data_IF_371351554857
#
_entry.id   IF_371351554857
#
_cell.length_a   1.000
_cell.length_b   1.000
_cell.length_c   1.000
_cell.angle_alpha   90.00
_cell.angle_beta   90.00
_cell.angle_gamma   90.00
#
_symmetry.space_group_name_H-M   'P 1'
#
loop_
_entity.id
_entity.type
_entity.pdbx_description
1 polymer ?
#
# COMPACT_ATOMS: atom_id res chain seq x y z
N UNK A 1 -14.48 -71.55 16.03
CA UNK A 1 -15.98 -71.77 15.82
C UNK A 1 -16.60 -70.23 15.74
N UNK A 2 -17.36 -70.08 14.58
CA UNK A 2 -17.19 -69.36 13.50
C UNK A 2 -18.16 -67.83 13.63
N UNK A 3 -17.73 -67.12 12.23
CA UNK A 3 -18.23 -67.40 10.75
C UNK A 3 -18.25 -66.44 9.74
N UNK A 4 -16.91 -66.59 8.34
CA UNK A 4 -17.59 -66.17 6.97
C UNK A 4 -18.37 -66.73 6.44
N UNK A 5 -19.40 -66.34 5.55
CA UNK A 5 -18.98 -66.70 4.55
C UNK A 5 -19.59 -65.81 3.15
N UNK A 6 -19.72 -65.79 2.08
CA UNK A 6 -19.18 -66.70 1.18
C UNK A 6 -18.47 -66.33 -0.50
N UNK A 7 -18.02 -67.13 -1.68
CA UNK A 7 -17.80 -66.82 -2.00
C UNK A 7 -17.99 -67.03 -3.52
N UNK A 8 -17.33 -67.18 -5.09
CA UNK A 8 -17.55 -67.39 -6.23
C UNK A 8 -18.98 -67.44 -7.09
N UNK A 9 -18.89 -67.95 -8.37
CA UNK A 9 -17.74 -68.90 -9.12
C UNK A 9 -17.28 -68.17 -10.86
N UNK A 10 -15.88 -68.67 -10.78
CA UNK A 10 -15.27 -68.02 -12.47
C UNK A 10 -15.95 -68.58 -13.71
N UNK A 11 -15.99 -67.96 -14.60
CA UNK A 11 -15.23 -68.78 -15.80
C UNK A 11 -14.50 -67.83 -16.76
N UNK A 12 -13.40 -68.89 -17.33
CA UNK A 12 -11.90 -68.45 -18.16
C UNK A 12 -12.05 -69.21 -19.56
N UNK A 13 -11.71 -68.49 -20.85
CA UNK A 13 -11.30 -69.00 -21.89
C UNK A 13 -10.12 -68.03 -22.84
N UNK A 14 -8.91 -68.76 -22.67
CA UNK A 14 -8.29 -69.29 -23.82
C UNK A 14 -8.12 -67.93 -24.66
N UNK A 15 -6.58 -67.43 -24.94
CA UNK A 15 -5.45 -67.78 -26.27
C UNK A 15 -5.74 -65.91 -26.80
N UNK A 16 -4.45 -65.67 -27.97
CA UNK A 16 -3.43 -65.77 -27.95
C UNK A 16 -2.32 -65.07 -28.42
N UNK A 17 -1.17 -65.09 -28.18
CA UNK A 17 -0.04 -64.74 -29.36
C UNK A 17 0.55 -63.61 -29.64
N UNK A 18 1.36 -62.79 -29.76
CA UNK A 18 2.74 -62.88 -30.18
C UNK A 18 3.02 -61.90 -31.46
N UNK A 19 3.83 -61.15 -32.06
CA UNK A 19 5.39 -61.03 -31.04
C UNK A 19 5.46 -59.31 -30.94
N UNK A 20 6.96 -59.14 -30.32
CA UNK A 20 8.08 -58.94 -30.98
C UNK A 20 8.33 -58.33 -32.31
N UNK A 21 9.30 -57.64 -33.15
CA UNK A 21 10.53 -56.67 -31.91
C UNK A 21 10.77 -55.41 -32.43
N UNK A 22 11.57 -54.67 -31.75
CA UNK A 22 12.47 -53.67 -31.95
C UNK A 22 13.70 -54.07 -32.88
N UNK A 23 14.94 -53.82 -33.83
CA UNK A 23 15.16 -52.12 -33.79
C UNK A 23 15.88 -51.52 -34.71
N UNK A 24 16.42 -50.13 -34.80
CA UNK A 24 17.83 -49.17 -34.86
C UNK A 24 17.73 -48.87 -36.66
N UNK A 25 18.08 -47.17 -36.28
CA UNK A 25 18.87 -46.81 -37.64
C UNK A 25 18.65 -46.75 -38.74
N UNK A 26 18.78 -45.66 -39.57
CA UNK A 26 19.62 -44.61 -39.85
C UNK A 26 19.16 -43.31 -40.11
N UNK A 27 19.96 -42.18 -39.92
CA UNK A 27 20.42 -40.89 -40.61
C UNK A 27 19.37 -40.31 -42.12
N UNK A 28 18.88 -39.24 -42.22
CA UNK A 28 18.44 -38.42 -43.00
C UNK A 28 18.40 -36.92 -42.78
N UNK A 29 19.43 -36.02 -43.45
CA UNK A 29 19.61 -34.75 -43.41
C UNK A 29 18.48 -33.92 -44.99
N UNK A 30 17.79 -33.48 -44.69
CA UNK A 30 17.58 -31.90 -45.48
C UNK A 30 17.28 -30.70 -44.81
N UNK A 31 17.85 -30.20 -45.76
CA UNK A 31 17.24 -28.45 -45.77
C UNK A 31 16.74 -28.17 -46.49
N UNK A 32 15.50 -27.13 -45.95
CA UNK A 32 14.86 -25.65 -46.50
C UNK A 32 15.05 -24.87 -45.98
N UNK A 33 15.41 -24.18 -46.99
CA UNK A 33 16.24 -22.42 -47.10
C UNK A 33 15.09 -21.25 -46.10
N UNK A 34 15.63 -20.28 -45.28
CA UNK A 34 15.39 -18.95 -45.07
C UNK A 34 15.04 -18.47 -46.55
N UNK A 35 13.74 -17.49 -46.79
CA UNK A 35 13.77 -16.58 -48.13
C UNK A 35 13.81 -15.51 -46.91
N UNK A 36 13.95 -14.38 -47.28
CA UNK A 36 13.37 -13.08 -46.43
C UNK A 36 13.44 -11.87 -47.43
N UNK A 37 12.55 -10.75 -47.18
CA UNK A 37 12.48 -9.14 -47.96
C UNK A 37 11.99 -9.51 -49.05
N UNK A 38 11.20 -7.80 -49.07
CA UNK A 38 11.36 -6.80 -48.79
C UNK A 38 10.43 -5.98 -48.17
N UNK A 39 10.51 -4.68 -47.49
CA UNK A 39 9.56 -3.73 -47.02
C UNK A 39 9.63 -2.54 -48.15
N UNK A 40 7.91 -2.20 -48.92
CA UNK A 40 7.98 -0.62 -49.01
C UNK A 40 7.21 -0.05 -48.69
N UNK A 41 6.81 1.42 -49.21
CA UNK A 41 5.98 1.86 -48.70
C UNK A 41 4.92 2.87 -48.96
N UNK A 42 3.61 3.35 -48.57
CA UNK A 42 2.07 3.08 -48.90
C UNK A 42 2.60 4.88 -49.46
N UNK A 43 1.12 5.16 -50.80
CA UNK A 43 0.53 5.86 -51.45
C UNK A 43 0.08 7.36 -51.05
N UNK A 44 -0.05 8.50 -50.97
CA UNK A 44 -1.02 9.63 -50.65
C UNK A 44 -1.49 10.19 -52.10
N UNK A 45 -2.30 10.46 -52.13
CA UNK A 45 -2.75 11.82 -52.93
C UNK A 45 -4.50 11.84 -53.10
N UNK A 46 -4.63 12.85 -53.18
CA UNK A 46 -6.23 13.53 -53.23
C UNK A 46 -6.81 14.44 -54.28
N UNK A 47 -8.65 13.86 -54.25
CA UNK A 47 -9.40 15.24 -54.89
C UNK A 47 -9.73 15.41 -56.37
N UNK A 48 -10.93 15.77 -55.73
CA UNK A 48 -12.13 16.01 -57.43
C UNK A 48 -12.91 14.81 -58.07
N UNK A 49 -13.73 15.03 -58.78
CA UNK A 49 -14.84 15.55 -58.10
C UNK A 49 -16.38 15.65 -59.52
N UNK A 50 -17.19 15.96 -58.72
CA UNK A 50 -18.42 16.33 -59.74
C UNK A 50 -19.51 15.62 -59.96
N UNK A 51 -20.96 15.73 -59.79
CA UNK A 51 -22.25 15.56 -59.70
C UNK A 51 -23.39 15.82 -61.43
N UNK A 52 -24.33 15.73 -61.47
CA UNK A 52 -25.22 16.83 -61.14
C UNK A 52 -26.82 16.04 -60.79
N UNK A 53 -27.79 17.09 -60.24
CA UNK A 53 -28.91 17.46 -60.07
C UNK A 53 -29.96 16.84 -60.21
N UNK A 54 -30.57 17.23 -58.90
CA UNK A 54 -32.01 18.01 -59.06
C UNK A 54 -33.40 17.97 -59.99
N UNK A 55 -34.44 18.16 -59.55
CA UNK A 55 -34.89 19.39 -59.84
C UNK A 55 -36.02 19.33 -58.13
N UNK A 56 -36.95 20.30 -57.23
CA UNK A 56 -36.95 22.09 -57.35
C UNK A 56 -37.63 22.34 -56.38
N UNK A 57 -37.37 23.44 -55.29
CA UNK A 57 -38.44 24.69 -55.03
C UNK A 57 -38.75 24.45 -54.00
N UNK A 58 -39.22 25.51 -52.77
CA UNK A 58 -38.81 26.81 -52.60
C UNK A 58 -39.56 27.35 -51.14
N UNK A 59 -38.64 28.21 -50.60
CA UNK A 59 -38.81 29.70 -51.20
C UNK A 59 -38.01 30.43 -49.61
N UNK A 60 -37.14 31.42 -49.43
CA UNK A 60 -37.05 33.13 -48.68
C UNK A 60 -37.30 32.43 -47.20
N UNK A 61 -36.48 33.20 -46.19
CA UNK A 61 -35.64 34.35 -46.61
C UNK A 61 -34.30 34.86 -45.44
N UNK A 62 -33.17 35.23 -45.60
CA UNK A 62 -32.75 36.20 -44.74
C UNK A 62 -31.73 35.61 -43.55
N UNK A 63 -30.75 36.05 -43.07
CA UNK A 63 -29.54 35.64 -41.84
C UNK A 63 -28.99 37.43 -41.50
N UNK A 64 -28.21 37.07 -40.46
CA UNK A 64 -27.06 38.09 -40.41
C UNK A 64 -27.57 39.69 -39.50
N UNK A 65 -26.28 40.59 -38.56
CA UNK A 65 -24.99 39.46 -38.29
C UNK A 65 -24.64 40.12 -36.74
N UNK A 66 -23.44 39.43 -36.27
CA UNK A 66 -22.90 40.04 -35.15
C UNK A 66 -22.34 41.66 -35.05
N UNK A 67 -22.15 41.67 -33.50
CA UNK A 67 -21.27 43.14 -33.90
C UNK A 67 -19.74 42.85 -32.87
N UNK A 68 -19.06 43.67 -33.01
CA UNK A 68 -17.55 43.66 -32.34
C UNK A 68 -17.32 45.02 -32.00
N UNK A 69 -16.39 45.33 -30.55
CA UNK A 69 -15.68 46.32 -30.45
C UNK A 69 -16.05 47.67 -30.42
N UNK A 70 -15.77 48.44 -28.78
CA UNK A 70 -15.32 49.72 -29.13
C UNK A 70 -14.32 49.60 -26.94
N UNK A 71 -13.27 50.19 -27.79
CA UNK A 71 -12.75 50.91 -26.52
C UNK A 71 -12.63 52.26 -25.55
N UNK A 72 -12.74 52.32 -24.40
CA UNK A 72 -12.78 53.69 -24.17
C UNK A 72 -11.38 53.83 -22.85
N UNK A 73 -10.41 54.58 -22.43
CA UNK A 73 -9.06 54.75 -21.71
C UNK A 73 -9.24 55.39 -20.88
N UNK A 74 -7.93 54.82 -19.81
CA UNK A 74 -7.58 55.46 -18.28
C UNK A 74 -8.04 56.37 -17.62
N UNK A 75 -7.32 57.14 -16.62
CA UNK A 75 -5.56 56.67 -16.02
C UNK A 75 -5.15 56.13 -14.96
N UNK A 76 -4.07 55.73 -14.96
CA UNK A 76 -3.29 55.81 -13.71
C UNK A 76 -3.46 56.33 -12.62
N UNK A 77 -3.25 55.44 -11.34
CA UNK A 77 -2.08 55.48 -10.29
C UNK A 77 -1.55 54.51 -9.68
N UNK A 78 -0.11 55.16 -9.65
CA UNK A 78 0.70 53.73 -8.79
C UNK A 78 1.23 54.14 -7.41
N UNK A 79 1.36 53.10 -6.52
CA UNK A 79 2.16 52.93 -5.18
C UNK A 79 2.85 52.75 -5.30
N UNK A 80 4.38 52.95 -4.90
CA UNK A 80 5.81 52.30 -4.18
C UNK A 80 5.65 52.23 -3.00
N UNK A 81 6.69 51.06 -2.56
CA UNK A 81 7.85 52.05 -1.20
C UNK A 81 9.24 51.79 -2.09
N UNK A 82 9.79 52.94 -2.02
CA UNK A 82 11.33 52.87 -1.99
C UNK A 82 12.02 51.92 -1.53
N UNK A 83 13.44 52.04 -2.35
CA UNK A 83 14.70 51.51 -2.27
C UNK A 83 15.77 52.07 -1.18
N UNK A 84 16.21 50.65 -0.25
CA UNK A 84 16.95 51.22 0.60
C UNK A 84 18.86 51.14 0.00
N UNK A 85 19.47 51.60 -0.06
CA UNK A 85 20.91 51.73 -0.55
C UNK A 85 22.02 50.92 -0.36
N UNK A 86 22.07 50.17 -1.02
CA UNK A 86 23.52 49.47 -0.62
C UNK A 86 24.74 50.07 0.10
N UNK A 87 25.61 49.14 0.64
CA UNK A 87 26.85 49.98 1.16
C UNK A 87 27.83 49.18 0.55
N UNK A 88 29.13 49.44 0.31
CA UNK A 88 29.87 48.67 -0.41
C UNK A 88 31.12 48.51 0.70
N UNK A 89 31.86 47.50 -0.11
CA UNK A 89 33.00 47.32 1.10
C UNK A 89 34.40 47.73 1.27
N UNK A 90 35.18 47.70 2.04
CA UNK A 90 36.56 48.32 2.17
C UNK A 90 36.62 49.29 3.54
N UNK A 91 37.61 49.42 4.33
CA UNK A 91 38.98 48.23 4.37
C UNK A 91 39.55 48.00 5.87
N UNK A 92 40.32 47.36 6.39
CA UNK A 92 40.96 46.25 7.27
C UNK A 92 42.05 47.77 7.80
N UNK A 93 43.40 47.32 8.26
CA UNK A 93 43.75 46.13 8.89
C UNK A 93 44.64 46.15 10.49
N UNK A 94 44.95 45.17 11.09
CA UNK A 94 45.54 44.90 11.64
C UNK A 94 45.32 43.12 12.18
N UNK A 95 46.01 42.15 12.96
CA UNK A 95 47.78 42.03 13.02
C UNK A 95 48.45 41.06 13.48
N UNK A 96 49.48 40.58 12.84
CA UNK A 96 50.43 39.37 13.22
C UNK A 96 51.04 39.30 14.11
N UNK A 97 50.80 37.92 14.69
CA UNK A 97 52.34 37.01 15.90
C UNK A 97 51.11 35.86 16.42
N UNK A 98 52.17 34.70 16.70
CA UNK A 98 52.95 34.27 16.78
C UNK A 98 53.53 33.02 17.65
N UNK A 99 54.17 32.30 16.84
CA UNK A 99 54.23 30.67 17.60
C UNK A 99 55.54 30.75 18.45
N UNK A 100 54.73 29.48 19.50
CA UNK A 100 56.64 28.62 20.49
C UNK A 100 56.24 28.76 21.82
N UNK A 101 56.38 27.59 22.08
CA UNK A 101 56.68 27.28 23.73
C UNK A 101 56.83 26.07 24.28
N UNK A 102 58.01 25.18 24.24
CA UNK A 102 58.07 23.59 24.59
C UNK A 102 58.46 24.10 26.07
N UNK A 103 57.81 22.92 26.89
CA UNK A 103 57.77 22.65 28.06
C UNK A 103 57.91 21.22 28.86
N UNK A 104 59.03 20.37 29.00
CA UNK A 104 58.66 18.90 29.67
C UNK A 104 58.99 19.73 31.25
N UNK A 105 57.52 18.93 31.66
CA UNK A 105 57.91 18.68 33.20
C UNK A 105 57.51 17.24 33.92
N UNK A 106 58.09 16.72 34.87
CA UNK A 106 57.69 15.61 34.98
C UNK A 106 57.00 15.40 36.51
N UNK A 107 56.06 14.52 36.65
CA UNK A 107 55.03 14.63 37.73
C UNK A 107 53.98 13.37 37.98
N UNK A 108 54.62 12.66 38.53
CA UNK A 108 53.94 11.15 38.84
C UNK A 108 52.87 11.51 40.43
N UNK A 109 51.70 11.38 40.19
CA UNK A 109 50.78 11.26 41.42
C UNK A 109 49.30 10.42 40.85
N UNK A 110 49.45 9.54 41.84
CA UNK A 110 48.46 8.49 42.02
C UNK A 110 46.81 9.13 41.29
N UNK A 111 46.08 8.43 40.66
CA UNK A 111 44.93 8.55 40.49
C UNK A 111 43.88 7.82 41.38
N UNK A 112 43.36 8.60 42.60
CA UNK A 112 41.64 7.97 43.04
C UNK A 112 40.35 7.38 42.21
N UNK A 113 39.99 6.68 41.87
CA UNK A 113 38.80 6.25 41.13
C UNK A 113 37.31 7.00 41.95
N UNK A 114 36.61 8.35 42.22
CA UNK A 114 35.19 8.34 42.02
C UNK A 114 34.25 7.39 40.81
N UNK A 115 33.77 7.37 40.62
CA UNK A 115 32.32 6.94 41.47
C UNK A 115 31.24 7.09 41.10
N UNK A 116 30.73 5.96 40.26
CA UNK A 116 29.21 5.89 39.53
C UNK A 116 29.06 4.56 38.85
N UNK A 117 29.51 3.44 39.36
CA UNK A 117 28.59 2.02 38.77
C UNK A 117 28.91 0.86 39.58
N UNK A 118 27.79 0.80 40.60
CA UNK A 118 27.49 -0.21 41.51
C UNK A 118 25.94 -0.09 41.64
N UNK A 119 24.93 -0.71 40.78
CA UNK A 119 23.86 -0.27 41.39
C UNK A 119 22.45 -1.09 40.68
N UNK A 120 22.91 -2.00 40.03
CA UNK A 120 21.73 -3.18 39.12
C UNK A 120 22.52 -4.50 39.66
N UNK A 121 23.62 -4.90 39.95
CA UNK A 121 24.37 -6.02 40.34
C UNK A 121 24.02 -6.60 41.46
N UNK A 122 23.54 -5.49 42.54
CA UNK A 122 23.67 -5.78 43.69
C UNK A 122 22.09 -6.34 44.60
N UNK A 123 20.84 -6.12 43.48
CA UNK A 123 19.36 -6.47 43.86
C UNK A 123 19.43 -7.68 43.19
N UNK A 124 20.11 -8.33 42.49
CA UNK A 124 20.18 -9.63 41.22
C UNK A 124 20.49 -10.40 42.37
N UNK A 125 21.94 -10.37 43.28
CA UNK A 125 22.12 -11.44 43.95
C UNK A 125 21.71 -11.57 45.50
N UNK A 126 20.56 -10.39 45.96
CA UNK A 126 19.35 -10.54 47.17
C UNK A 126 18.55 -11.74 46.73
N UNK A 127 17.97 -11.37 45.61
CA UNK A 127 17.20 -11.78 44.97
C UNK A 127 17.24 -13.81 45.15
N UNK A 128 18.14 -14.14 45.40
CA UNK A 128 18.54 -15.85 44.69
C UNK A 128 19.11 -16.42 46.35
N UNK A 129 18.90 -15.37 47.60
CA UNK A 129 19.53 -15.91 48.92
C UNK A 129 18.32 -16.78 49.82
N UNK A 130 17.06 -16.37 49.65
CA UNK A 130 15.50 -16.89 50.39
C UNK A 130 14.38 -16.62 50.18
N UNK A 131 14.05 -18.35 49.54
CA UNK A 131 13.18 -18.68 49.56
C UNK A 131 11.78 -18.76 50.24
N UNK A 132 11.15 -17.75 50.25
CA UNK A 132 9.55 -17.24 51.53
C UNK A 132 9.08 -16.01 51.39
N UNK A 133 9.93 -15.02 51.18
CA UNK A 133 9.92 -13.56 51.24
C UNK A 133 8.56 -12.61 50.28
N UNK A 134 7.70 -13.92 49.49
CA UNK A 134 6.67 -13.40 48.85
C UNK A 134 5.30 -13.48 49.36
N UNK A 135 5.05 -13.67 50.53
CA UNK A 135 4.01 -13.66 51.93
C UNK A 135 3.89 -12.53 52.65
N UNK A 136 5.18 -11.91 52.67
CA UNK A 136 5.13 -10.63 53.66
C UNK A 136 5.48 -9.11 53.57
N UNK A 137 5.21 -8.79 52.33
CA UNK A 137 5.16 -7.91 51.38
C UNK A 137 3.90 -7.12 51.11
N UNK A 138 2.63 -8.08 51.13
CA UNK A 138 1.32 -7.69 50.47
C UNK A 138 0.98 -6.97 51.63
N UNK A 139 1.29 -6.20 52.73
CA UNK A 139 0.49 -5.84 53.87
C UNK A 139 0.72 -4.43 54.20
N UNK A 140 1.54 -3.52 53.05
CA UNK A 140 1.49 -1.90 53.63
C UNK A 140 1.94 -1.24 51.82
N UNK A 141 0.72 -1.14 51.59
CA UNK A 141 0.26 -0.02 51.18
C UNK A 141 0.53 1.35 50.24
N UNK A 142 1.96 0.11 49.46
CA UNK A 142 2.81 1.21 48.34
C UNK A 142 3.02 -0.07 46.99
N UNK A 143 1.44 0.35 46.69
CA UNK A 143 1.54 0.20 44.83
C UNK A 143 2.16 0.48 44.38
N UNK A 144 3.28 -0.14 43.74
CA UNK A 144 3.78 0.08 42.01
C UNK A 144 2.78 0.80 40.97
N UNK A 145 2.63 1.80 40.87
CA UNK A 145 1.71 1.93 39.53
C UNK A 145 1.84 0.78 38.30
N UNK A 146 0.35 0.14 38.12
CA UNK A 146 0.38 -0.86 37.18
C UNK A 146 1.12 0.24 35.93
N UNK A 147 1.84 -0.72 35.52
CA UNK A 147 2.22 0.15 34.04
C UNK A 147 1.08 -0.14 33.07
N UNK A 148 1.22 0.97 32.45
CA UNK A 148 0.00 1.84 31.56
C UNK A 148 0.22 0.95 30.11
N UNK A 149 0.86 -0.30 30.00
CA UNK A 149 1.62 -0.83 29.02
C UNK A 149 0.91 -2.09 28.40
N UNK A 150 -0.33 -2.63 28.88
CA UNK A 150 -1.38 -3.38 29.05
C UNK A 150 -2.56 -3.27 28.60
N UNK A 151 -2.57 -2.05 28.38
CA UNK A 151 -3.96 -1.78 27.73
C UNK A 151 -4.06 -1.09 26.59
N UNK A 152 -3.81 -1.14 25.60
CA UNK A 152 -3.69 -0.64 24.23
C UNK A 152 -4.04 -1.22 23.21
N UNK A 153 -4.49 -2.72 23.37
CA UNK A 153 -4.52 -3.45 21.95
C UNK A 153 -6.04 -3.45 21.61
N UNK A 154 -6.04 -3.10 20.30
CA UNK A 154 -7.08 -3.07 19.59
C UNK A 154 -8.13 -1.91 19.77
N UNK A 155 -8.48 -1.11 19.36
CA UNK A 155 -9.12 0.07 19.30
C UNK A 155 -10.50 -0.38 18.13
N UNK A 156 -10.07 -1.57 17.40
CA UNK A 156 -10.78 -2.11 16.30
C UNK A 156 -10.99 -3.49 16.84
N UNK A 157 -11.92 -4.37 16.57
CA UNK A 157 -12.47 -5.73 16.39
C UNK A 157 -12.58 -6.11 14.89
N UNK A 158 -12.83 -7.64 14.70
CA UNK A 158 -12.90 -8.02 13.25
C UNK A 158 -13.92 -9.39 13.73
N UNK A 159 -15.03 -9.37 12.65
CA UNK A 159 -15.73 -10.49 12.75
C UNK A 159 -15.51 -11.11 11.21
N UNK A 160 -15.61 -12.27 11.19
CA UNK A 160 -15.42 -13.18 10.38
C UNK A 160 -16.59 -13.49 10.04
N UNK A 161 -17.19 -14.15 8.69
CA UNK A 161 -18.74 -14.37 7.62
C UNK A 161 -17.84 -15.37 6.69
N UNK A 162 -18.74 -16.35 6.52
CA UNK A 162 -18.39 -17.30 5.37
C UNK A 162 -17.14 -18.10 5.56
N UNK A 163 -16.81 -18.98 4.83
CA UNK A 163 -15.52 -20.25 4.78
C UNK A 163 -14.26 -19.64 4.27
N UNK A 164 -12.79 -19.39 5.05
CA UNK A 164 -12.09 -19.14 4.58
C UNK A 164 -11.63 -19.39 3.39
N UNK A 165 -10.76 -19.19 2.20
CA UNK A 165 -10.04 -19.27 0.86
C UNK A 165 -11.75 -19.99 -0.10
N UNK A 166 -12.50 -19.26 -0.01
CA UNK A 166 -13.95 -19.62 -0.61
C UNK A 166 -14.30 -17.46 -1.06
N UNK A 167 -15.30 -17.75 -2.37
CA UNK A 167 -15.67 -16.67 -2.74
C UNK A 167 -16.57 -15.79 -1.77
N UNK A 168 -17.40 -16.70 -0.80
CA UNK A 168 -18.24 -16.33 0.33
C UNK A 168 -16.97 -15.58 1.57
N UNK A 169 -16.18 -15.79 1.85
CA UNK A 169 -15.54 -15.48 2.56
C UNK A 169 -15.70 -13.62 3.08
N UNK A 170 -15.79 -13.75 4.47
CA UNK A 170 -15.94 -12.08 4.89
C UNK A 170 -15.53 -11.78 6.09
N UNK A 171 -14.53 -10.40 6.22
CA UNK A 171 -14.30 -9.77 7.64
C UNK A 171 -14.58 -8.41 7.44
N UNK A 172 -15.99 -8.59 8.41
CA UNK A 172 -16.08 -7.24 8.82
C UNK A 172 -15.34 -6.60 10.24
N UNK A 173 -15.79 -5.19 10.09
CA UNK A 173 -14.83 -4.44 11.19
C UNK A 173 -15.95 -4.28 12.05
N UNK A 174 -15.26 -3.76 13.38
CA UNK A 174 -16.12 -3.36 14.87
C UNK A 174 -15.02 -2.04 15.16
N UNK A 175 -15.80 -1.16 15.24
CA UNK A 175 -15.50 -0.11 16.77
C UNK A 175 -15.18 -0.79 18.12
N UNK A 176 -14.24 0.09 19.40
CA UNK A 176 -14.16 -0.20 20.39
C UNK A 176 -15.44 -0.35 21.40
N UNK A 177 -16.49 -0.06 20.66
CA UNK A 177 -17.77 -0.30 21.42
C UNK A 177 -18.51 -1.52 21.00
N UNK A 178 -17.87 -1.96 20.15
CA UNK A 178 -18.16 -3.13 19.48
C UNK A 178 -19.77 -2.82 18.13
N UNK A 179 -19.63 -1.99 17.61
CA UNK A 179 -20.61 -0.87 17.12
C UNK A 179 -19.87 -1.87 15.09
N UNK A 180 -20.68 -2.50 14.22
CA UNK A 180 -20.01 -2.41 13.00
C UNK A 180 -19.99 -1.09 12.15
N UNK A 181 -18.37 -1.24 11.69
CA UNK A 181 -18.29 -0.31 10.91
C UNK A 181 -17.42 -0.18 9.45
N UNK A 182 -17.27 0.59 8.53
CA UNK A 182 -16.89 0.42 7.14
C UNK A 182 -15.20 0.57 7.15
N UNK A 183 -14.14 -0.26 7.28
CA UNK A 183 -12.84 -0.19 7.12
C UNK A 183 -12.46 1.25 6.14
N UNK A 184 -13.45 1.12 4.91
CA UNK A 184 -12.88 1.91 4.20
C UNK A 184 -13.33 3.58 4.83
N UNK A 185 -14.69 3.91 5.29
CA UNK A 185 -15.00 5.15 5.54
C UNK A 185 -14.51 5.49 6.98
N UNK A 186 -15.26 4.72 7.90
CA UNK A 186 -15.51 4.69 9.18
C UNK A 186 -13.88 5.21 10.06
N UNK A 187 -12.64 4.11 9.65
CA UNK A 187 -11.78 4.50 10.61
C UNK A 187 -11.19 5.97 10.20
N UNK A 188 -10.77 6.45 11.03
CA UNK A 188 -9.90 7.93 10.48
C UNK A 188 -8.98 7.86 9.75
N UNK A 189 -8.31 8.61 9.08
CA UNK A 189 -7.28 8.84 8.21
C UNK A 189 -6.03 8.53 9.20
N UNK A 190 -6.17 10.07 10.24
CA UNK A 190 -4.99 10.12 11.25
C UNK A 190 -5.13 9.24 12.27
N UNK A 191 -4.43 8.75 12.70
CA UNK A 191 -3.71 8.07 14.39
C UNK A 191 -3.96 9.35 15.50
N UNK A 192 -4.85 10.15 15.39
CA UNK A 192 -4.83 11.32 16.67
C UNK A 192 -6.34 11.58 17.13
N UNK A 193 -6.19 12.43 18.40
CA UNK A 193 -6.93 12.75 18.84
C UNK A 193 -7.62 14.23 18.16
N UNK A 194 -8.38 14.59 17.44
CA UNK A 194 -9.12 15.53 16.99
C UNK A 194 -8.76 16.92 16.28
N UNK A 195 -7.96 17.36 16.68
CA UNK A 195 -6.90 18.39 16.42
C UNK A 195 -6.03 18.72 15.75
N UNK A 196 -5.27 17.47 15.56
CA UNK A 196 -4.74 17.18 14.15
C UNK A 196 -5.15 17.04 12.81
N UNK A 197 -6.38 17.43 12.52
CA UNK A 197 -7.95 17.37 10.97
C UNK A 197 -6.75 17.80 9.89
N UNK A 198 -5.75 18.73 9.97
CA UNK A 198 -5.13 19.49 8.91
C UNK A 198 -3.57 18.87 8.68
N UNK A 199 -3.33 18.01 7.07
CA UNK A 199 -1.08 18.06 6.83
C UNK A 199 -0.88 19.73 7.12
N UNK A 200 0.28 19.86 8.01
CA UNK A 200 0.21 20.96 8.42
C UNK A 200 1.47 21.50 7.11
N UNK A 201 0.84 22.86 6.60
CA UNK A 201 1.58 23.50 5.43
C UNK A 201 2.49 23.89 5.12
N UNK A 202 3.31 23.59 6.20
CA UNK A 202 5.00 24.31 7.04
C UNK A 202 5.55 23.50 7.73
N UNK A 203 6.57 22.92 7.72
CA UNK A 203 7.22 22.02 9.00
C UNK A 203 7.38 23.47 9.59
N UNK A 204 6.64 23.19 10.75
CA UNK A 204 7.66 23.53 12.40
C UNK A 204 8.81 22.84 12.78
N UNK A 205 10.07 23.75 12.53
CA UNK A 205 11.08 23.58 12.90
C UNK A 205 11.33 23.77 14.10
N UNK A 206 10.06 23.10 15.58
CA UNK A 206 10.87 22.88 16.86
C UNK A 206 9.88 21.76 17.71
N UNK A 207 9.95 20.76 18.05
CA UNK A 207 9.21 19.84 18.27
C UNK A 207 7.58 19.40 17.64
N UNK A 208 7.95 17.99 17.34
CA UNK A 208 8.25 16.39 17.62
C UNK A 208 7.39 15.63 18.02
N UNK A 209 6.00 16.04 17.30
CA UNK A 209 4.82 14.86 16.84
C UNK A 209 5.11 14.71 15.17
N UNK A 210 5.75 13.33 14.87
CA UNK A 210 5.40 12.79 14.25
C UNK A 210 4.13 12.74 13.26
N UNK A 211 3.53 12.57 11.68
CA UNK A 211 2.13 12.55 11.85
C UNK A 211 1.63 10.94 11.44
N UNK A 212 1.22 10.66 12.20
CA UNK A 212 0.35 8.97 12.56
C UNK A 212 -0.94 8.67 11.51
N UNK A 213 -0.92 7.86 10.49
CA UNK A 213 -1.91 7.66 9.86
C UNK A 213 -2.51 5.98 10.46
N UNK A 214 -3.61 5.92 10.27
CA UNK A 214 -3.95 4.36 10.82
C UNK A 214 -3.89 3.92 9.03
N UNK A 215 -3.30 2.42 9.14
CA UNK A 215 -3.62 1.44 7.99
C UNK A 215 -3.95 0.47 8.44
N UNK A 216 -4.86 0.07 7.29
CA UNK A 216 -5.90 -1.12 7.42
C UNK A 216 -5.23 -2.15 7.05
N UNK A 217 -4.63 -3.61 7.11
CA UNK A 217 -4.22 -4.59 6.71
C UNK A 217 -4.97 -5.61 6.09
N UNK A 218 -4.60 -5.92 5.05
CA UNK A 218 -5.48 -6.73 4.50
C UNK A 218 -4.42 -7.88 4.05
N UNK A 219 -3.50 -7.77 3.90
CA UNK A 219 -2.38 -9.10 3.63
C UNK A 219 -1.13 -9.10 4.35
N UNK A 220 -1.66 -10.51 5.20
CA UNK A 220 -0.17 -10.51 5.91
C UNK A 220 0.66 -10.40 4.95
N UNK A 221 1.76 -10.50 5.46
CA UNK A 221 3.54 -10.74 5.42
C UNK A 221 3.78 -12.35 4.54
N UNK A 222 4.35 -12.58 3.65
CA UNK A 222 4.58 -13.85 2.92
C UNK A 222 3.43 -15.25 2.75
N UNK A 223 2.42 -13.94 3.06
CA UNK A 223 1.00 -14.63 2.47
C UNK A 223 1.12 -14.72 0.67
N UNK A 224 0.05 -15.04 0.08
CA UNK A 224 0.01 -15.26 -0.95
C UNK A 224 -1.91 -14.98 -1.53
N UNK A 225 -2.93 -14.95 -0.62
CA UNK A 225 -4.21 -14.50 -0.69
C UNK A 225 -4.25 -12.96 -1.25
N UNK A 226 -4.76 -12.70 -2.18
CA UNK A 226 -5.32 -11.29 -2.66
C UNK A 226 -6.41 -11.07 -1.74
N UNK A 227 -5.94 -10.65 -0.62
CA UNK A 227 -7.61 -9.73 0.05
C UNK A 227 -7.40 -8.50 -0.14
N UNK A 228 -8.52 -7.63 -0.28
CA UNK A 228 -8.69 -6.22 -0.61
C UNK A 228 -10.24 -5.99 0.67
N UNK A 229 -10.14 -4.80 0.61
CA UNK A 229 -11.74 -4.13 0.63
C UNK A 229 -12.50 -3.78 -0.09
N UNK A 230 -13.40 -4.74 0.46
CA UNK A 230 -14.79 -4.97 -0.87
C UNK A 230 -15.30 -3.42 -0.96
N UNK A 231 -14.86 -2.66 -1.96
CA UNK A 231 -15.18 -1.13 -2.12
C UNK A 231 -16.74 -1.20 -2.80
N UNK A 232 -17.12 -2.02 -3.42
CA UNK A 232 -18.59 -2.24 -3.68
C UNK A 232 -19.55 -3.07 -3.08
N UNK A 233 -19.06 -3.70 -1.94
CA UNK A 233 -19.99 -4.08 -0.84
C UNK A 233 -20.61 -3.08 0.48
N UNK A 234 -21.39 -3.04 0.81
CA UNK A 234 -21.95 -2.55 2.52
C UNK A 234 -20.79 -2.94 3.04
N UNK A 235 -20.61 -1.63 4.08
CA UNK A 235 -19.47 -2.47 5.11
C UNK A 235 -18.23 -2.57 4.57
N UNK A 236 -17.87 -2.31 3.45
CA UNK A 236 -16.64 -2.79 2.60
C UNK A 236 -15.76 -4.03 3.11
N UNK A 237 -16.34 -5.28 3.75
CA UNK A 237 -15.77 -5.97 4.15
C UNK A 237 -14.35 -6.28 3.68
N UNK A 238 -13.66 -6.72 4.62
CA UNK A 238 -12.25 -7.80 3.51
C UNK A 238 -12.62 -9.10 3.02
N UNK A 239 -12.43 -8.81 1.44
CA UNK A 239 -12.34 -10.50 1.10
C UNK A 239 -11.66 -10.64 0.26
N UNK A 240 -11.49 -11.68 -0.79
CA UNK A 240 -10.43 -12.21 -1.00
C UNK A 240 -11.12 -12.14 -2.52
N UNK A 241 -9.78 -11.53 -3.89
CA UNK A 241 -9.88 -11.23 -4.90
C UNK A 241 -10.89 -12.64 -5.86
N UNK A 242 -11.41 -12.17 -6.93
CA UNK A 242 -11.77 -13.76 -7.62
C UNK A 242 -11.60 -13.92 -9.00
N UNK A 243 -10.76 -14.35 -9.24
CA UNK A 243 -10.36 -14.56 -11.08
C UNK A 243 -10.66 -15.70 -11.46
N UNK A 244 -11.61 -15.58 -12.35
CA UNK A 244 -12.15 -16.44 -12.93
C UNK A 244 -13.36 -17.33 -12.17
N UNK A 245 -14.32 -16.86 -11.13
CA UNK A 245 -15.05 -17.29 -10.20
C UNK A 245 -13.99 -18.36 -9.39
N UNK A 246 -12.34 -18.26 -9.11
CA UNK A 246 -11.94 -18.70 -8.16
C UNK A 246 -10.91 -18.22 -7.27
N UNK A 247 -10.96 -18.50 -5.83
CA UNK A 247 -10.34 -16.61 -5.11
C UNK A 247 -8.62 -17.40 -5.72
N UNK A 248 -8.40 -15.82 -5.96
CA UNK A 248 -7.00 -15.21 -6.73
C UNK A 248 -5.80 -15.80 -5.44
N UNK A 249 -4.65 -15.90 -5.57
CA UNK A 249 -3.20 -16.37 -5.14
C UNK A 249 -2.16 -15.57 -6.27
N UNK A 250 -1.12 -14.50 -5.52
CA UNK A 250 -0.35 -14.39 -5.94
C UNK A 250 0.74 -14.65 -5.82
N UNK A 251 1.39 -15.05 -7.01
CA UNK A 251 2.52 -15.82 -7.45
C UNK A 251 3.95 -16.02 -6.54
N UNK A 252 4.72 -17.19 -5.83
CA UNK A 252 5.67 -16.59 -5.57
C UNK A 252 6.75 -16.63 -6.67
N UNK A 253 7.13 -14.92 -6.94
CA UNK A 253 8.48 -14.97 -7.86
C UNK A 253 9.45 -14.80 -7.21
N UNK A 254 10.31 -15.90 -7.86
CA UNK A 254 11.92 -15.79 -6.81
C UNK A 254 12.83 -14.74 -6.81
N UNK A 255 13.13 -14.56 -5.75
CA UNK A 255 13.15 -14.79 -4.51
C UNK A 255 12.46 -14.45 -3.74
N UNK A 256 10.74 -14.21 -3.84
CA UNK A 256 9.67 -13.63 -3.25
C UNK A 256 8.49 -14.99 -2.97
N UNK A 257 8.53 -15.17 -1.57
CA UNK A 257 6.99 -15.78 -1.11
C UNK A 257 6.40 -14.81 -0.91
N UNK A 258 5.13 -15.14 -1.70
CA UNK A 258 3.84 -14.08 -1.34
C UNK A 258 4.21 -12.31 -1.49
N UNK A 259 3.44 -11.65 -1.03
CA UNK A 259 3.67 -10.13 -0.34
C UNK A 259 4.96 -10.25 0.25
N UNK A 260 6.10 -9.41 -0.08
CA UNK A 260 7.20 -9.38 1.15
C UNK A 260 6.97 -7.82 1.83
N UNK A 261 5.75 -7.95 1.91
CA UNK A 261 5.34 -6.52 3.26
C UNK A 261 4.27 -6.82 4.14
N UNK A 262 3.63 -6.43 5.14
CA UNK A 262 2.53 -6.46 5.56
C UNK A 262 1.60 -5.72 4.44
N UNK A 263 0.27 -5.52 3.62
CA UNK A 263 -0.07 -4.89 2.97
C UNK A 263 -1.39 -4.80 3.17
N UNK A 264 -2.07 -3.60 2.53
CA UNK A 264 -3.44 -3.58 2.52
C UNK A 264 -3.47 -1.60 2.74
N UNK A 265 -4.40 -0.85 2.39
CA UNK A 265 -4.61 0.55 2.23
C UNK A 265 -4.80 1.30 3.61
N UNK A 266 -5.03 2.61 2.68
CA UNK A 266 -5.14 3.77 4.15
C UNK A 266 -6.84 3.63 3.91
N UNK A 267 -7.28 3.76 5.15
CA UNK A 267 -8.90 4.52 5.08
C UNK A 267 -8.94 5.99 4.97
N UNK A 268 -10.08 6.42 4.25
CA UNK A 268 -11.02 7.48 3.81
C UNK A 268 -9.57 8.59 2.64
N UNK A 269 -9.34 7.53 2.09
CA UNK A 269 -8.67 7.56 0.93
C UNK A 269 -9.02 7.58 -0.46
N UNK A 270 -9.51 7.96 -1.69
CA UNK A 270 -9.51 7.14 -2.60
C UNK A 270 -8.86 7.55 -3.70
N UNK A 271 -8.52 6.91 -5.11
CA UNK A 271 -8.07 7.51 -6.51
C UNK A 271 -9.04 7.03 -7.33
N UNK A 272 -9.48 8.46 -7.49
CA UNK A 272 -10.76 8.50 -8.12
C UNK A 272 -10.61 7.94 -9.66
N UNK A 273 -11.12 7.36 -10.58
CA UNK A 273 -10.66 7.04 -11.85
C UNK A 273 -11.13 8.14 -13.05
N UNK A 274 -12.06 9.27 -12.55
CA UNK A 274 -12.20 10.57 -13.24
C UNK A 274 -11.28 11.28 -12.95
N UNK A 275 -10.51 10.83 -12.47
CA UNK A 275 -8.82 11.75 -11.72
C UNK A 275 -7.72 11.87 -12.47
N UNK A 276 -7.81 12.63 -13.35
CA UNK A 276 -6.20 12.12 -14.31
C UNK A 276 -5.05 12.73 -12.92
N UNK A 277 -4.22 12.11 -12.25
CA UNK A 277 -3.06 12.30 -11.76
C UNK A 277 -1.86 13.27 -12.49
N UNK A 278 -1.41 13.95 -12.12
CA UNK A 278 -0.12 15.07 -13.11
C UNK A 278 1.20 14.52 -13.01
N UNK A 279 1.30 13.76 -12.52
CA UNK A 279 2.41 12.79 -12.67
C UNK A 279 2.78 11.99 -13.01
N UNK A 280 1.95 10.93 -13.15
CA UNK A 280 1.46 9.69 -14.17
C UNK A 280 1.05 9.85 -15.33
N UNK A 281 0.31 11.18 -15.55
CA UNK A 281 -0.64 10.85 -16.82
C UNK A 281 -1.79 10.19 -16.87
N UNK A 282 -1.91 9.04 -15.81
CA UNK A 282 -2.86 8.58 -16.02
C UNK A 282 -4.41 8.57 -15.32
N UNK A 283 -5.66 7.90 -15.17
CA UNK A 283 -7.23 7.76 -13.91
C UNK A 283 -6.34 7.04 -12.61
N UNK A 284 -7.15 7.33 -11.74
CA UNK A 284 -7.00 6.38 -10.58
C UNK A 284 -7.46 5.34 -10.76
N UNK A 285 -6.94 4.24 -9.86
CA UNK A 285 -7.87 2.48 -10.46
C UNK A 285 -9.20 2.21 -9.40
N UNK A 286 -9.37 3.36 -8.81
CA UNK A 286 -11.14 3.61 -8.25
C UNK A 286 -11.07 2.73 -6.79
N UNK A 287 -9.53 2.80 -6.07
CA UNK A 287 -9.54 2.11 -4.69
C UNK A 287 -9.01 2.67 -3.95
N UNK A 288 -8.90 2.50 -2.50
CA UNK A 288 -8.32 3.70 -1.61
C UNK A 288 -6.42 3.54 -1.65
N UNK A 289 -5.87 4.23 -1.16
CA UNK A 289 -4.15 4.20 -1.39
C UNK A 289 -3.56 3.19 -1.12
N UNK A 290 -2.79 2.35 -1.54
CA UNK A 290 -2.11 1.17 -1.10
C UNK A 290 -1.01 1.67 0.00
N UNK A 291 -0.71 0.79 0.76
CA UNK A 291 0.74 0.50 2.07
C UNK A 291 1.20 -0.77 1.98
N UNK A 292 2.39 -0.40 1.92
CA UNK A 292 3.42 -1.29 1.68
C UNK A 292 4.45 -0.86 3.16
N UNK A 293 3.60 -1.81 4.26
CA UNK A 293 4.51 -1.83 6.06
C UNK A 293 5.96 -2.39 5.84
N UNK A 294 6.62 -1.66 6.42
CA UNK A 294 8.15 -2.38 6.06
C UNK A 294 8.86 -3.02 7.85
N UNK A 295 8.04 -3.42 8.59
CA UNK A 295 8.46 -3.53 9.97
C UNK A 295 8.54 -4.75 10.31
N UNK A 296 8.91 -5.50 10.93
CA UNK A 296 9.27 -6.94 11.62
C UNK A 296 8.06 -7.88 12.07
N UNK A 297 7.35 -7.24 12.41
CA UNK A 297 6.14 -7.77 12.86
C UNK A 297 5.45 -8.21 11.49
N UNK A 298 4.81 -10.07 11.54
CA UNK A 298 3.67 -10.30 10.23
C UNK A 298 2.63 -9.90 10.96
N UNK A 299 1.84 -8.82 10.64
CA UNK A 299 0.45 -8.59 10.83
C UNK A 299 -0.47 -9.54 10.56
N UNK A 300 -1.79 -9.29 10.94
CA UNK A 300 -2.94 -10.41 10.81
C UNK A 300 -3.82 -9.31 9.86
N UNK A 301 -4.35 -9.90 8.95
CA UNK A 301 -5.46 -9.50 7.91
C UNK A 301 -6.82 -8.99 9.38
N UNK A 302 -7.05 -7.70 8.67
CA UNK A 302 -8.22 -6.78 9.31
C UNK A 302 -7.61 -6.38 11.14
N UNK A 303 -6.08 -6.25 10.78
CA UNK A 303 -5.47 -5.27 12.34
C UNK A 303 -4.98 -4.27 11.42
N UNK A 304 -5.64 -3.06 12.30
CA UNK A 304 -5.92 -1.88 12.18
C UNK A 304 -3.95 -1.23 12.76
N UNK A 305 -3.23 -0.64 12.15
CA UNK A 305 -1.86 -0.43 12.41
C UNK A 305 -1.87 0.67 12.66
N UNK A 306 -1.55 1.75 13.31
CA UNK A 306 -0.75 2.93 13.49
C UNK A 306 0.47 3.13 12.62
N UNK A 307 0.98 3.99 11.91
CA UNK A 307 2.04 3.96 10.84
C UNK A 307 2.34 4.90 10.28
N UNK A 308 3.73 5.39 10.29
CA UNK A 308 4.63 6.30 9.55
C UNK A 308 4.52 5.98 8.46
N UNK A 309 4.45 7.42 7.80
CA UNK A 309 4.61 7.23 6.00
C UNK A 309 6.12 7.56 6.09
N UNK A 310 6.66 7.05 5.26
CA UNK A 310 8.44 7.29 4.28
C UNK A 310 8.44 7.69 3.08
N UNK A 311 7.63 7.22 2.21
CA UNK A 311 7.51 7.92 0.92
C UNK A 311 6.46 6.98 0.10
N UNK A 312 6.76 7.22 -0.91
CA UNK A 312 5.82 6.68 -2.52
C UNK A 312 6.38 6.29 -3.84
N UNK A 313 5.73 5.07 -4.23
CA UNK A 313 6.32 4.64 -5.16
C UNK A 313 5.13 4.84 -6.64
N UNK A 314 5.15 5.50 -7.83
CA UNK A 314 3.91 5.44 -8.48
C UNK A 314 4.20 4.36 -9.80
N UNK A 315 3.03 3.19 -8.95
CA UNK A 315 2.71 2.03 -10.00
C UNK A 315 1.93 2.32 -11.48
N UNK A 316 1.99 2.11 -12.63
CA UNK A 316 1.23 2.09 -13.90
C UNK A 316 0.92 0.48 -14.02
N UNK A 317 -0.30 0.64 -13.22
CA UNK A 317 -0.83 -0.55 -13.14
C UNK A 317 -2.19 -0.82 -14.65
N UNK A 318 -1.33 -1.36 -15.95
CA UNK A 318 -2.25 -1.92 -16.83
C UNK A 318 -2.78 -0.25 -17.65
N UNK A 319 -1.96 0.82 -17.00
CA UNK A 319 -2.82 2.21 -17.70
C UNK A 319 -3.54 2.91 -16.39
N UNK A 320 -3.69 2.70 -15.26
CA UNK A 320 -4.27 3.22 -14.34
C UNK A 320 -2.95 3.98 -13.46
N UNK A 321 -3.49 4.67 -12.57
CA UNK A 321 -2.54 4.88 -11.66
C UNK A 321 -3.11 4.33 -10.57
N UNK A 322 -1.97 3.64 -9.53
CA UNK A 322 -1.86 3.24 -8.61
C UNK A 322 -0.30 3.41 -7.65
N UNK A 323 -0.76 3.99 -6.72
CA UNK A 323 0.12 4.82 -5.70
C UNK A 323 0.53 4.03 -4.47
N UNK A 324 2.02 3.08 -4.51
CA UNK A 324 2.00 2.20 -3.26
C UNK A 324 2.85 2.96 -2.14
N UNK A 325 2.74 3.58 -1.20
CA UNK A 325 2.86 4.04 0.14
C UNK A 325 3.82 3.27 0.76
N UNK A 326 5.00 3.86 1.02
CA UNK A 326 5.70 2.95 1.75
C UNK A 326 5.71 3.42 3.35
N UNK A 327 5.51 2.46 3.90
CA UNK A 327 5.42 2.77 5.73
C UNK A 327 5.98 1.89 6.60
N UNK A 328 6.28 2.55 8.03
CA UNK A 328 6.22 1.68 8.99
C UNK A 328 5.68 1.60 10.42
N UNK A 329 5.13 0.24 10.61
CA UNK A 329 4.01 1.19 12.10
C UNK A 329 5.35 1.04 13.38
N UNK A 330 4.12 1.85 14.19
CA UNK A 330 5.16 2.82 14.89
C UNK A 330 5.56 1.80 16.10
N UNK A 331 5.13 0.92 16.79
CA UNK A 331 5.52 -0.10 17.51
C UNK A 331 6.74 -1.09 17.07
N UNK A 332 7.30 -1.01 15.65
CA UNK A 332 8.48 -0.97 15.49
C UNK A 332 9.90 -1.07 16.18
N UNK A 333 10.87 -1.59 16.36
CA UNK A 333 11.59 -1.09 17.13
C UNK A 333 12.62 -0.39 16.09
N UNK A 334 12.56 -0.25 14.76
CA UNK A 334 13.47 0.39 13.89
C UNK A 334 12.79 1.76 13.08
N UNK A 335 11.60 2.04 13.69
CA UNK A 335 10.91 3.03 13.57
C UNK A 335 11.58 4.31 14.32
N UNK A 336 12.02 4.32 15.37
CA UNK A 336 12.65 5.29 15.47
C UNK A 336 14.15 5.83 15.07
N UNK A 337 14.53 5.24 13.73
CA UNK A 337 15.73 5.01 12.82
C UNK A 337 15.55 5.23 11.68
N UNK A 338 14.29 5.11 10.80
CA UNK A 338 13.69 5.28 10.15
C UNK A 338 12.56 6.50 9.69
N UNK A 339 13.12 7.22 9.29
CA UNK A 339 11.86 8.89 9.00
C UNK A 339 11.87 9.40 7.82
N UNK A 340 12.30 9.10 6.71
CA UNK A 340 12.28 8.96 5.73
C UNK A 340 12.67 7.70 4.15
N UNK A 341 12.68 8.16 3.34
CA UNK A 341 13.03 6.95 2.08
C UNK A 341 14.02 6.79 1.99
N UNK A 342 15.02 7.42 2.36
CA UNK A 342 16.44 7.09 2.41
C UNK A 342 16.87 6.35 3.60
N UNK A 343 16.24 6.75 4.64
CA UNK A 343 16.83 5.53 5.95
C UNK A 343 16.22 4.37 5.44
N UNK A 344 15.47 4.14 4.62
CA UNK A 344 15.20 2.69 4.08
C UNK A 344 16.52 1.97 3.76
N UNK A 345 16.55 3.14 2.54
CA UNK A 345 17.92 2.39 1.19
C UNK A 345 19.14 2.21 2.39
N UNK A 346 19.05 3.51 3.60
CA UNK A 346 20.34 3.28 4.46
C UNK A 346 20.00 1.29 5.47
N UNK A 347 19.24 1.57 6.12
CA UNK A 347 18.55 0.77 7.25
C UNK A 347 18.36 -0.85 6.54
N UNK A 348 17.65 -0.87 5.09
CA UNK A 348 17.59 -1.98 4.67
C UNK A 348 17.88 -2.31 3.30
N UNK A 349 19.03 -2.06 3.23
CA UNK A 349 19.40 -2.10 1.54
C UNK A 349 19.45 -3.47 0.75
N UNK A 350 18.63 -3.19 -0.33
CA UNK A 350 17.92 -3.90 -1.26
C UNK A 350 16.61 -3.85 -1.13
N UNK A 351 16.08 -3.44 -0.60
CA UNK A 351 14.57 -3.66 -0.08
C UNK A 351 13.45 -2.76 -1.10
N UNK A 352 14.07 -2.01 -1.45
CA UNK A 352 13.35 -0.70 -2.14
C UNK A 352 13.37 -1.11 -3.70
N UNK A 353 14.63 -1.84 -3.93
CA UNK A 353 14.90 -2.45 -5.62
C UNK A 353 13.90 -3.94 -5.49
N UNK A 354 14.06 -5.09 -4.51
CA UNK A 354 13.34 -5.67 -4.48
C UNK A 354 12.04 -5.42 -4.69
N UNK A 355 10.99 -4.14 -4.08
CA UNK A 355 9.54 -3.67 -3.90
C UNK A 355 9.35 -3.33 -5.34
N UNK A 356 10.60 -2.43 -6.33
CA UNK A 356 10.28 -2.65 -7.86
C UNK A 356 9.89 -3.87 -8.50
N UNK A 357 11.27 -4.56 -8.33
CA UNK A 357 11.11 -6.15 -8.89
C UNK A 357 9.77 -6.84 -9.04
N UNK A 358 9.19 -7.02 -7.66
CA UNK A 358 7.80 -7.47 -7.53
C UNK A 358 6.84 -6.76 -8.29
N UNK A 359 6.27 -5.67 -8.08
CA UNK A 359 5.23 -4.97 -8.56
C UNK A 359 5.88 -5.16 -9.98
N UNK A 360 6.72 -5.00 -10.60
CA UNK A 360 7.14 -4.76 -12.21
C UNK A 360 6.71 -6.45 -12.33
N UNK A 361 7.08 -7.57 -11.71
CA UNK A 361 6.74 -8.72 -12.28
C UNK A 361 5.55 -9.41 -11.79
N UNK A 362 4.71 -8.84 -11.12
CA UNK A 362 3.62 -10.21 -10.29
C UNK A 362 2.39 -10.49 -10.53
N UNK A 363 2.16 -10.02 -12.06
CA UNK A 363 1.74 -10.26 -12.99
C UNK A 363 1.74 -11.18 -13.72
N UNK A 364 3.17 -11.41 -14.22
CA UNK A 364 3.28 -11.72 -15.67
C UNK A 364 3.32 -13.62 -15.31
N UNK A 365 3.01 -14.01 -14.26
CA UNK A 365 2.88 -15.31 -13.98
C UNK A 365 1.31 -15.22 -14.34
N UNK A 366 0.54 -14.48 -14.31
CA UNK A 366 -0.71 -14.01 -14.24
C UNK A 366 -1.11 -14.53 -16.16
N UNK A 367 -0.05 -14.40 -16.76
CA UNK A 367 -0.30 -13.63 -18.41
C UNK A 367 -0.23 -12.29 -18.58
N UNK A 368 0.35 -11.55 -18.35
CA UNK A 368 0.14 -10.04 -18.42
C UNK A 368 1.22 -9.74 -18.66
N UNK A 369 1.52 -8.27 -19.36
CA UNK A 369 3.14 -7.58 -19.29
C UNK A 369 3.61 -7.26 -18.05
N UNK A 370 4.97 -6.99 -17.73
CA UNK A 370 5.55 -6.27 -16.75
C UNK A 370 4.46 -4.82 -16.75
N UNK A 371 4.74 -4.26 -15.37
CA UNK A 371 3.81 -3.04 -15.16
C UNK A 371 5.02 -1.87 -15.23
N UNK A 372 4.68 -0.42 -15.31
CA UNK A 372 5.38 0.71 -15.84
C UNK A 372 5.47 0.82 -14.38
N UNK A 373 6.38 1.86 -14.31
CA UNK A 373 6.33 3.23 -13.36
C UNK A 373 6.85 4.23 -13.46
N UNK A 374 5.64 5.47 -13.21
CA UNK A 374 6.22 6.85 -13.07
C UNK A 374 7.49 7.28 -12.47
N UNK A 375 8.11 8.42 -12.93
CA UNK A 375 9.26 8.72 -12.56
C UNK A 375 10.61 7.70 -12.59
N UNK A 376 10.54 6.62 -13.76
CA UNK A 376 11.40 5.53 -13.71
C UNK A 376 11.91 4.63 -12.96
N UNK A 377 10.93 4.85 -11.63
CA UNK A 377 10.69 4.04 -10.53
C UNK A 377 11.70 4.56 -9.57
N UNK A 378 11.58 5.40 -9.72
CA UNK A 378 12.48 6.42 -8.41
C UNK A 378 10.91 6.90 -7.08
N UNK A 379 11.55 6.06 -6.04
CA UNK A 379 10.23 6.20 -5.03
C UNK A 379 10.69 7.91 -4.38
N UNK A 380 9.49 8.57 -4.59
CA UNK A 380 9.54 9.87 -3.67
C UNK A 380 9.20 9.65 -2.20
N UNK A 381 10.13 11.10 -1.73
CA UNK A 381 9.90 11.03 -0.23
C UNK A 381 8.57 11.21 0.94
N UNK A 382 8.55 10.81 1.87
CA UNK A 382 7.55 11.17 2.54
C UNK A 382 6.83 12.86 2.49
N UNK A 383 7.18 13.43 2.23
CA UNK A 383 6.56 14.82 1.77
C UNK A 383 6.09 14.87 0.75
N UNK A 384 6.38 14.08 -0.36
CA UNK A 384 5.68 13.72 -1.96
C UNK A 384 4.16 12.98 -1.21
N UNK A 385 4.84 12.10 -0.34
CA UNK A 385 3.88 10.82 -0.49
C UNK A 385 2.82 11.69 0.43
N UNK A 386 2.81 12.88 1.48
CA UNK A 386 1.88 13.33 2.30
C UNK A 386 0.73 14.15 1.28
N UNK A 387 1.21 14.80 0.28
CA UNK A 387 0.61 15.06 -0.97
C UNK A 387 -0.27 14.31 -1.91
N UNK A 388 0.07 13.76 -1.94
CA UNK A 388 -0.56 12.37 -2.83
C UNK A 388 -1.69 11.64 -1.71
N UNK A 389 -1.39 11.38 -0.64
CA UNK A 389 -2.32 10.78 0.47
C UNK A 389 -3.60 12.00 0.82
N UNK A 390 -2.96 13.24 0.25
CA UNK A 390 -3.87 14.55 0.50
C UNK A 390 -5.04 14.56 -0.41
N UNK A 391 -4.14 14.50 -1.43
CA UNK A 391 -5.21 14.30 -2.90
C UNK A 391 -6.30 13.15 -2.81
N UNK A 392 -5.77 12.05 -2.16
CA UNK A 392 -6.81 11.29 -2.52
C UNK A 392 -7.84 11.12 -1.05
N UNK A 393 -7.46 11.83 -0.05
CA UNK A 393 -8.16 12.18 1.38
C UNK A 393 -9.59 13.06 0.32
N UNK A 394 -9.03 14.29 -0.04
CA UNK A 394 -9.58 15.10 -0.93
C UNK A 394 -11.07 14.41 -1.58
N UNK A 395 -10.41 13.23 -2.61
CA UNK A 395 -11.14 12.77 -3.69
C UNK A 395 -12.51 12.02 -2.80
N UNK A 396 -11.86 11.73 -1.94
CA UNK A 396 -12.88 10.30 -0.96
C UNK A 396 -13.44 11.42 -0.30
N UNK A 397 -13.17 12.87 0.32
CA UNK A 397 -14.21 13.33 0.80
C UNK A 397 -15.37 14.00 -0.30
N UNK A 398 -14.89 14.29 -1.94
CA UNK A 398 -15.82 14.09 -2.48
C UNK A 398 -17.05 13.57 -2.93
N UNK A 399 -16.49 11.91 -2.80
CA UNK A 399 -16.99 11.11 -3.30
C UNK A 399 -18.15 11.16 -1.49
N UNK A 400 -18.01 10.65 -0.46
CA UNK A 400 -18.66 10.47 0.28
C UNK A 400 -19.55 11.85 0.50
N UNK A 401 -19.47 12.91 0.37
CA UNK A 401 -20.46 13.91 0.41
C UNK A 401 -21.03 14.31 -0.97
N UNK A 402 -21.26 12.83 -2.30
CA UNK A 402 -22.35 12.92 -3.55
C UNK A 402 -21.68 14.24 -3.97
N UNK A 403 -20.42 15.10 -3.87
CA UNK A 403 -19.76 15.36 -4.89
C UNK A 403 -19.20 15.17 -6.33
N UNK A 404 -18.88 14.03 -6.32
CA UNK A 404 -18.49 12.98 -7.72
C UNK A 404 -19.21 12.33 -7.53
N UNK A 405 -19.26 11.41 -8.79
CA UNK A 405 -20.08 10.16 -8.90
C UNK A 405 -18.98 9.29 -8.29
N UNK A 406 -19.83 8.27 -7.30
CA UNK A 406 -19.01 6.84 -6.80
C UNK A 406 -19.40 5.67 -7.53
N UNK A 407 -19.66 5.72 -8.82
CA UNK A 407 -19.64 4.73 -9.40
C UNK A 407 -20.30 3.31 -9.16
N UNK A 408 -19.02 2.37 -8.54
CA UNK A 408 -19.74 0.80 -8.54
C UNK A 408 -19.06 1.06 -6.45
N UNK A 409 -18.72 2.36 -5.94
CA UNK A 409 -17.95 2.08 -4.50
C UNK A 409 -19.54 2.34 -3.57
N UNK A 410 -19.30 1.61 -2.60
CA UNK A 410 -20.26 1.71 -1.67
C UNK A 410 -20.00 2.36 -0.76
N UNK A 411 -20.59 3.96 -0.69
CA UNK A 411 -20.43 4.67 0.49
C UNK A 411 -21.22 4.48 1.79
N UNK A 412 -21.81 2.77 1.74
CA UNK A 412 -22.44 3.13 3.77
C UNK A 412 -21.67 3.12 4.63
N UNK A 413 -22.28 3.77 5.69
CA UNK A 413 -20.85 4.39 6.85
C UNK A 413 -21.70 4.04 7.89
N UNK A 414 -21.04 4.52 9.17
CA UNK A 414 -21.62 4.39 10.51
C UNK A 414 -21.60 5.17 11.15
N UNK A 415 -20.02 6.13 11.34
CA UNK A 415 -19.98 7.32 11.98
C UNK A 415 -19.50 8.40 10.97
N UNK A 416 -19.26 8.65 9.63
CA UNK A 416 -18.90 10.01 9.30
C UNK A 416 -19.82 10.85 9.35
N UNK A 417 -20.06 11.85 10.15
CA UNK A 417 -20.79 13.33 10.42
C UNK A 417 -21.14 13.81 9.10
N UNK A 418 -22.34 14.39 8.41
CA UNK A 418 -22.30 14.68 7.17
C UNK A 418 -22.80 14.11 6.25
N UNK A 419 -22.76 12.75 6.18
CA UNK A 419 -22.66 11.84 5.19
C UNK A 419 -24.01 11.39 4.66
N UNK A 420 -24.47 11.76 3.47
CA UNK A 420 -25.93 11.29 3.31
C UNK A 420 -25.86 9.31 3.12
N UNK A 421 -24.93 8.39 3.48
CA UNK A 421 -24.73 7.22 3.17
C UNK A 421 -24.54 6.89 4.64
N UNK A 422 -25.07 7.63 5.80
CA UNK A 422 -24.65 7.11 6.82
C UNK A 422 -25.76 6.48 7.30
N UNK A 423 -25.69 4.69 7.89
CA UNK A 423 -26.50 3.61 8.14
C UNK A 423 -26.71 3.99 9.47
N UNK A 424 -27.97 3.13 10.15
CA UNK A 424 -28.04 2.68 11.77
C UNK A 424 -27.32 1.49 12.13
N UNK A 425 -26.91 0.97 13.26
CA UNK A 425 -26.98 -0.05 13.96
C UNK A 425 -27.30 -1.56 13.75
N UNK A 426 -28.81 -0.84 13.48
CA UNK A 426 -30.04 -2.17 13.44
C UNK A 426 -29.56 -2.57 11.82
N UNK A 427 -29.64 -1.77 10.41
CA UNK A 427 -29.19 -1.77 9.27
C UNK A 427 -27.43 -2.14 9.03
N UNK A 428 -26.64 -1.96 9.68
CA UNK A 428 -25.37 -2.62 9.90
C UNK A 428 -25.03 -4.05 10.70
N UNK A 429 -25.96 -4.56 11.50
CA UNK A 429 -26.43 -5.62 11.78
C UNK A 429 -26.83 -6.01 10.60
N UNK A 430 -27.99 -6.16 10.29
CA UNK A 430 -28.66 -7.03 9.21
C UNK A 430 -27.64 -6.93 8.19
N UNK A 431 -26.90 -6.17 7.59
CA UNK A 431 -26.18 -6.46 6.22
C UNK A 431 -24.87 -7.53 6.68
N UNK A 432 -24.40 -7.71 8.01
CA UNK A 432 -23.81 -8.57 8.73
C UNK A 432 -24.16 -10.09 8.91
N UNK A 433 -25.40 -9.85 9.32
CA UNK A 433 -26.31 -11.32 9.45
C UNK A 433 -26.48 -11.79 8.59
N UNK A 434 -27.01 -11.27 7.48
CA UNK A 434 -27.16 -11.39 6.13
C UNK A 434 -25.83 -12.11 5.31
N UNK A 435 -24.84 -12.39 5.44
CA UNK A 435 -23.53 -12.65 5.01
C UNK A 435 -23.66 -14.01 5.40
N UNK A 436 -23.16 -15.30 4.91
CA UNK A 436 -23.14 -16.55 5.48
C UNK A 436 -22.34 -16.76 6.35
N UNK A 437 -22.96 -17.76 7.58
CA UNK A 437 -22.10 -18.10 8.64
C UNK A 437 -20.99 -18.72 8.93
N UNK A 438 -19.96 -18.45 9.31
CA UNK A 438 -18.72 -18.67 9.74
C UNK A 438 -18.96 -20.17 9.44
N UNK A 439 -17.72 -20.44 8.86
CA UNK A 439 -17.70 -22.34 9.04
C UNK A 439 -16.25 -22.27 8.55
N UNK A 440 -15.74 -23.56 8.49
CA UNK A 440 -14.57 -24.30 7.62
C UNK A 440 -13.85 -24.37 6.66
N UNK A 441 -13.19 -23.77 6.30
CA UNK A 441 -12.30 -23.21 5.29
C UNK A 441 -12.44 -23.94 4.18
N UNK A 442 -12.28 -23.61 2.71
CA UNK A 442 -11.52 -24.56 1.61
C UNK A 442 -10.26 -25.01 1.58
N UNK A 443 -9.44 -26.04 1.27
CA UNK A 443 -8.47 -26.30 0.99
C UNK A 443 -7.64 -25.67 -0.06
N UNK A 444 -6.64 -24.37 0.48
CA UNK A 444 -5.99 -24.19 -0.68
C UNK A 444 -5.30 -25.05 -1.41
N UNK A 445 -5.11 -24.62 -2.84
CA UNK A 445 -4.21 -25.43 -4.21
C UNK A 445 -2.55 -25.59 -3.89
N UNK A 446 -2.06 -26.70 -3.39
CA UNK A 446 -0.67 -26.97 -3.53
C UNK A 446 0.39 -26.12 -4.54
N UNK A 447 -0.80 -25.58 -5.56
CA UNK A 447 0.12 -24.84 -6.62
C UNK A 447 0.72 -23.54 -6.30
N UNK A 448 0.14 -22.88 -5.38
CA UNK A 448 0.10 -21.62 -4.10
C UNK A 448 1.84 -21.45 -4.36
N UNK A 449 2.26 -22.99 -3.87
CA UNK A 449 3.61 -23.02 -3.14
C UNK A 449 4.60 -23.05 -4.18
N UNK A 450 4.08 -23.26 -5.57
CA UNK A 450 5.01 -22.58 -7.09
C UNK A 450 5.82 -21.46 -6.53
N UNK A 451 7.14 -21.81 -7.45
CA UNK A 451 7.95 -20.67 -8.13
C UNK A 451 7.85 -20.34 -9.63
N UNK A 452 8.04 -18.97 -9.51
CA UNK A 452 8.18 -18.60 -10.92
C UNK A 452 9.20 -17.70 -11.10
N UNK A 453 10.05 -18.05 -11.76
CA UNK A 453 11.74 -17.35 -12.24
C UNK A 453 11.17 -16.70 -13.39
N UNK A 454 10.97 -14.99 -13.31
CA UNK A 454 11.32 -14.03 -14.51
C UNK A 454 12.50 -14.12 -15.33
N UNK A 455 13.03 -14.19 -16.09
CA UNK A 455 14.14 -13.82 -16.84
C UNK A 455 14.07 -12.40 -16.44
N UNK A 456 15.19 -12.16 -16.16
CA UNK A 456 15.83 -10.73 -15.73
C UNK A 456 16.29 -10.83 -17.48
N UNK A 457 16.79 -9.61 -18.57
CA UNK A 457 16.94 -9.39 -19.66
C UNK A 457 18.75 -8.80 -18.98
N UNK A 458 19.78 -9.25 -19.16
CA UNK A 458 20.79 -8.72 -18.38
C UNK A 458 21.44 -7.56 -19.52
#
# INVERSE_FOLDING_TARGET
MPLFPPSCPLLAVLGASSHLMDPHRNTGRLCVRRQMLPRCRPPSWASRGREPRLPTGGSTDRCSPCPAVRQDSGPYRSNTPSAVTGRAWRQGPIGTAGTRGRGQETGAVRRRPGGRRKGREAVAAIMRALPGLGRLLAARGWGWPPGRYLSAMARYGTEQRGRPNSPDYRLYFKNADGKYISPFHDIPLFAGSKEDKEIPAKRSKTTGNEVLFNMVVEVPRWTNAKMEIATEEPLNPIKQDTKKGKPRYVANIFPHKGYIWNYGALPQTWEDPNHTDNNTGCCGDNDPVDVCEIGSKVRSSGEVVQVKVLGALALLDQGETDWKIIAIGVDDPEAQKIHDIDDVRKHKPGYLEATIDWFRCYKVPDGKPENQFAFNGEFKDKDFAFEVIKSTHECWKALLHKKTDGGTVKCTNALVSGSPFCCSEEEARSIVQSAPVPASGDSVCPEVDSWYFCPRDH
#
